data_IF_663235074619
#
_entry.id   IF_663235074619
#
_cell.length_a   1.000
_cell.length_b   1.000
_cell.length_c   1.000
_cell.angle_alpha   90.00
_cell.angle_beta   90.00
_cell.angle_gamma   90.00
#
_symmetry.space_group_name_H-M   'P 1'
#
loop_
_entity.id
_entity.type
_entity.pdbx_description
1 polymer ?
#
# COMPACT_ATOMS: atom_id res chain seq x y z
N UNK A 1 46.60 -12.76 54.49
CA UNK A 1 46.12 -11.25 54.89
C UNK A 1 46.15 -10.86 53.63
N UNK A 2 44.46 -9.73 53.58
CA UNK A 2 44.25 -8.65 53.09
C UNK A 2 44.18 -8.97 51.52
N UNK A 3 42.52 -8.67 51.18
CA UNK A 3 41.54 -7.36 51.39
C UNK A 3 41.57 -7.10 49.16
N UNK A 4 40.17 -7.77 48.73
CA UNK A 4 38.92 -7.04 48.00
C UNK A 4 39.55 -6.02 47.39
N UNK A 5 38.19 -5.55 46.28
CA UNK A 5 38.58 -4.62 45.65
C UNK A 5 38.85 -4.63 43.95
N UNK A 6 38.02 -4.36 42.61
CA UNK A 6 37.39 -3.53 42.57
C UNK A 6 36.47 -4.12 40.93
N UNK A 7 35.53 -4.61 41.09
CA UNK A 7 34.47 -3.71 40.60
C UNK A 7 35.29 -2.82 39.16
N UNK A 8 34.19 -3.66 38.33
CA UNK A 8 34.19 -3.35 36.69
C UNK A 8 32.85 -2.80 36.73
N UNK A 9 32.45 -1.36 36.74
CA UNK A 9 31.68 -0.51 36.57
C UNK A 9 31.56 -0.93 34.74
N UNK A 10 30.48 -0.79 33.81
CA UNK A 10 30.09 -1.26 32.54
C UNK A 10 28.97 -0.72 32.73
N UNK A 11 29.04 0.93 32.77
CA UNK A 11 27.54 1.87 31.93
C UNK A 11 27.00 0.94 31.25
N UNK A 12 26.05 0.37 30.66
CA UNK A 12 24.82 0.49 29.76
C UNK A 12 23.90 1.59 30.15
N UNK A 13 23.92 2.73 29.24
CA UNK A 13 22.83 3.18 28.24
C UNK A 13 21.63 3.16 28.60
N UNK A 14 20.88 4.29 28.93
CA UNK A 14 19.39 4.65 28.98
C UNK A 14 19.52 4.72 26.71
N UNK A 15 18.42 3.88 26.75
CA UNK A 15 17.71 4.14 25.85
C UNK A 15 16.81 5.00 25.76
N UNK A 16 16.70 6.51 25.00
CA UNK A 16 15.79 7.03 25.07
C UNK A 16 15.26 6.78 23.57
N UNK A 17 14.13 5.85 23.58
CA UNK A 17 13.57 5.66 22.37
C UNK A 17 12.06 6.36 22.18
N UNK A 18 12.34 7.47 22.45
CA UNK A 18 11.32 8.45 21.90
C UNK A 18 11.46 9.00 20.31
N UNK A 19 10.39 7.97 20.18
CA UNK A 19 9.64 7.92 18.35
C UNK A 19 9.32 8.98 18.32
N UNK A 20 9.53 9.67 17.50
CA UNK A 20 8.77 11.07 16.72
C UNK A 20 8.67 10.63 15.07
N UNK A 21 7.74 9.65 14.75
CA UNK A 21 7.40 9.87 13.26
C UNK A 21 7.78 10.64 12.66
N UNK A 22 8.74 10.90 12.08
CA UNK A 22 9.06 11.59 10.56
C UNK A 22 8.58 10.52 9.24
N UNK A 23 7.29 10.45 9.99
CA UNK A 23 5.89 10.54 8.46
C UNK A 23 6.44 11.40 7.28
N UNK A 24 7.17 11.41 6.46
CA UNK A 24 7.29 12.32 5.32
C UNK A 24 6.83 11.53 4.60
N UNK A 25 5.95 10.98 4.04
CA UNK A 25 5.39 9.79 3.55
C UNK A 25 5.11 10.24 2.06
N UNK A 26 6.84 10.30 1.25
CA UNK A 26 7.19 10.84 0.48
C UNK A 26 6.24 10.45 -0.95
N UNK A 27 5.08 10.96 -1.09
CA UNK A 27 4.02 10.41 -2.28
C UNK A 27 3.62 8.84 -2.66
N UNK A 28 4.06 7.88 -2.09
CA UNK A 28 4.21 6.68 -1.97
C UNK A 28 2.80 6.27 -1.91
N UNK A 29 1.95 6.42 -3.19
CA UNK A 29 0.60 5.89 -3.40
C UNK A 29 1.15 4.83 -4.13
N UNK A 30 -0.26 3.50 -3.97
CA UNK A 30 -0.34 2.51 -4.09
C UNK A 30 0.42 2.61 -5.93
N UNK A 31 2.05 1.35 -5.58
CA UNK A 31 2.48 1.56 -7.40
C UNK A 31 1.67 0.61 -8.27
N UNK A 32 1.89 1.26 -9.97
CA UNK A 32 1.27 0.84 -10.74
C UNK A 32 1.22 -0.83 -10.81
N UNK A 33 2.52 -1.21 -10.62
CA UNK A 33 2.83 -2.45 -10.19
C UNK A 33 1.76 -3.49 -9.72
N UNK A 34 1.50 -3.38 -8.54
CA UNK A 34 0.90 -4.23 -7.57
C UNK A 34 -0.79 -4.14 -7.93
N UNK A 35 -0.92 -3.04 -8.07
CA UNK A 35 -2.31 -3.05 -8.81
C UNK A 35 -2.79 -4.27 -10.24
N UNK A 36 -1.59 -3.90 -11.42
CA UNK A 36 -1.31 -4.81 -12.46
C UNK A 36 -1.62 -6.35 -11.91
N UNK A 37 -0.49 -6.47 -11.02
CA UNK A 37 -0.30 -8.36 -11.13
C UNK A 37 -1.39 -8.90 -9.88
N UNK A 38 -2.31 -7.80 -9.46
CA UNK A 38 -3.50 -8.53 -8.67
C UNK A 38 -4.48 -8.64 -9.52
N UNK A 39 -4.51 -8.03 -10.27
CA UNK A 39 -5.80 -8.28 -11.46
C UNK A 39 -4.65 -9.47 -12.22
N UNK A 40 -3.41 -9.49 -12.64
CA UNK A 40 -3.19 -11.07 -12.90
C UNK A 40 -3.19 -11.85 -12.25
N UNK A 41 -3.26 -11.55 -11.19
CA UNK A 41 -3.26 -13.27 -10.15
C UNK A 41 -4.49 -13.17 -10.14
N UNK A 42 -5.63 -12.41 -10.27
CA UNK A 42 -6.97 -12.78 -10.26
C UNK A 42 -7.58 -13.69 -11.13
N UNK A 43 -6.70 -13.50 -12.61
CA UNK A 43 -7.18 -13.75 -14.11
C UNK A 43 -6.39 -15.14 -13.31
N UNK A 44 -4.97 -15.61 -13.63
CA UNK A 44 -4.52 -16.63 -13.40
C UNK A 44 -4.97 -17.63 -12.33
N UNK A 45 -5.76 -17.38 -11.06
CA UNK A 45 -6.62 -18.11 -10.90
C UNK A 45 -8.01 -18.38 -10.91
N UNK A 46 -8.21 -17.57 -12.05
CA UNK A 46 -9.75 -17.67 -12.94
C UNK A 46 -11.02 -17.04 -11.87
N UNK A 47 -10.34 -16.28 -11.02
CA UNK A 47 -11.05 -15.49 -9.95
C UNK A 47 -12.23 -14.60 -10.64
N UNK A 48 -11.27 -13.86 -11.84
CA UNK A 48 -11.55 -12.98 -12.76
C UNK A 48 -11.96 -13.58 -13.97
N UNK A 49 -13.31 -13.22 -14.50
CA UNK A 49 -13.45 -13.65 -16.17
C UNK A 49 -13.22 -12.57 -16.82
N UNK A 50 -13.13 -12.53 -18.24
CA UNK A 50 -11.98 -12.45 -19.56
C UNK A 50 -13.08 -10.70 -19.34
N UNK A 51 -14.14 -10.32 -19.08
CA UNK A 51 -14.73 -9.29 -19.60
C UNK A 51 -14.93 -8.18 -17.82
N UNK A 52 -14.74 -8.74 -17.19
CA UNK A 52 -14.32 -8.37 -15.66
C UNK A 52 -12.72 -7.91 -15.57
N UNK A 53 -11.60 -8.84 -15.92
CA UNK A 53 -10.67 -8.44 -16.18
C UNK A 53 -10.44 -7.35 -16.84
N UNK A 54 -10.69 -7.06 -18.49
CA UNK A 54 -10.77 -6.17 -18.94
C UNK A 54 -11.42 -4.37 -18.38
N UNK A 55 -12.47 -4.64 -17.61
CA UNK A 55 -13.23 -3.47 -16.29
C UNK A 55 -11.75 -3.03 -15.83
N UNK A 56 -11.57 -4.33 -14.41
CA UNK A 56 -10.67 -3.81 -14.41
C UNK A 56 -8.99 -3.60 -14.27
N UNK A 57 -8.79 -3.72 -15.86
CA UNK A 57 -8.04 -2.96 -16.22
C UNK A 57 -7.83 -1.77 -16.81
N UNK A 58 -9.02 -1.31 -17.21
CA UNK A 58 -9.25 -0.06 -17.78
C UNK A 58 -9.52 1.07 -16.46
N UNK A 59 -10.14 0.50 -15.18
CA UNK A 59 -9.79 0.95 -13.90
C UNK A 59 -8.56 1.33 -13.44
N UNK A 60 -7.78 0.54 -13.82
CA UNK A 60 -6.31 0.39 -13.28
C UNK A 60 -5.95 1.61 -13.93
N UNK A 61 -5.97 1.58 -14.89
CA UNK A 61 -5.69 2.86 -16.09
C UNK A 61 -5.98 4.29 -15.85
N UNK A 62 -7.11 3.89 -15.05
CA UNK A 62 -7.65 5.38 -14.96
C UNK A 62 -7.25 6.03 -13.76
N UNK A 63 -6.74 5.04 -12.34
CA UNK A 63 -6.24 5.44 -11.46
C UNK A 63 -4.31 6.14 -11.58
N UNK A 64 -4.20 5.16 -12.27
CA UNK A 64 -2.76 5.33 -12.99
C UNK A 64 -2.89 6.99 -13.31
N UNK A 65 -3.42 6.94 -14.27
CA UNK A 65 -3.33 8.21 -15.09
C UNK A 65 -3.59 9.90 -13.76
N UNK A 66 -4.61 9.49 -13.00
CA UNK A 66 -4.94 9.90 -11.77
C UNK A 66 -4.10 10.71 -11.18
N UNK A 67 -3.41 9.48 -10.69
CA UNK A 67 -1.54 9.86 -9.69
C UNK A 67 -0.65 10.42 -10.44
N UNK A 68 -0.92 10.18 -11.88
CA UNK A 68 0.30 10.61 -12.58
C UNK A 68 0.15 12.33 -12.75
N UNK A 69 -1.09 12.60 -12.79
CA UNK A 69 -1.54 13.97 -12.75
C UNK A 69 -1.65 15.03 -10.98
N UNK A 70 -1.62 14.08 -10.30
CA UNK A 70 -1.43 14.52 -9.00
C UNK A 70 -0.50 14.52 -9.10
N UNK A 71 0.52 13.54 -9.12
CA UNK A 71 2.57 14.01 -8.77
C UNK A 71 3.21 15.06 -10.45
N UNK A 72 2.18 15.73 -10.58
CA UNK A 72 2.83 16.42 -11.90
C UNK A 72 3.60 17.41 -11.67
N UNK A 73 3.45 17.76 -10.06
CA UNK A 73 3.80 19.16 -10.08
C UNK A 73 5.47 18.80 -8.70
N UNK A 74 5.50 17.02 -8.57
CA UNK A 74 6.24 16.39 -8.29
C UNK A 74 6.11 16.63 -6.68
N UNK A 75 4.68 16.78 -6.16
CA UNK A 75 4.61 16.70 -4.63
C UNK A 75 2.84 15.99 -4.52
N UNK A 76 2.55 15.64 -3.38
CA UNK A 76 1.29 15.20 -3.16
C UNK A 76 0.59 15.84 -2.22
N UNK A 77 -0.17 16.82 -2.37
CA UNK A 77 -0.85 17.45 -1.41
C UNK A 77 -1.65 17.27 -0.25
N UNK A 78 -2.22 16.64 0.45
CA UNK A 78 -2.66 16.43 2.00
C UNK A 78 -4.49 15.79 1.48
N UNK A 79 -4.88 16.86 0.58
CA UNK A 79 -6.13 16.01 0.16
C UNK A 79 -5.76 15.48 -1.35
N UNK A 80 -5.02 15.35 -1.98
CA UNK A 80 -4.79 14.65 -3.23
C UNK A 80 -4.47 13.23 -2.33
N UNK A 81 -3.52 13.62 -1.81
CA UNK A 81 -3.36 11.74 -0.99
C UNK A 81 -4.56 11.44 -0.37
N UNK A 82 -5.43 11.97 0.14
CA UNK A 82 -6.83 11.52 0.69
C UNK A 82 -7.66 11.53 -0.71
N UNK A 83 -6.90 11.94 -1.91
CA UNK A 83 -8.59 11.40 -2.99
C UNK A 83 -7.83 10.48 -3.58
N UNK A 84 -6.65 10.48 -4.01
CA UNK A 84 -5.97 9.39 -4.25
C UNK A 84 -5.74 7.67 -3.75
N UNK A 85 -6.19 7.28 -1.94
CA UNK A 85 -6.08 6.68 -1.03
C UNK A 85 -7.19 6.02 -1.31
N UNK A 86 -8.65 7.25 -1.28
CA UNK A 86 -10.28 6.86 -1.44
C UNK A 86 -10.48 6.05 -2.56
N UNK A 87 -9.56 7.00 -3.44
CA UNK A 87 -9.84 5.92 -5.44
C UNK A 87 -9.05 4.64 -5.55
N UNK A 88 -8.41 4.32 -4.46
CA UNK A 88 -7.50 3.02 -4.56
C UNK A 88 -8.64 2.34 -3.47
N UNK A 89 -9.21 2.86 -2.05
CA UNK A 89 -9.56 1.83 -1.75
C UNK A 89 -11.08 1.24 -2.12
N UNK A 90 -11.64 2.39 -3.44
CA UNK A 90 -12.94 1.86 -4.19
C UNK A 90 -12.73 0.95 -4.72
N UNK A 91 -11.41 0.91 -5.83
CA UNK A 91 -10.90 0.18 -6.42
C UNK A 91 -10.47 -1.30 -5.80
N UNK A 92 -9.97 -1.39 -4.67
CA UNK A 92 -9.58 -2.46 -4.35
C UNK A 92 -10.86 -3.38 -3.55
N UNK A 93 -11.89 -2.48 -3.05
CA UNK A 93 -13.13 -3.35 -2.79
C UNK A 93 -13.73 -3.94 -4.07
N UNK A 94 -13.53 -3.35 -5.28
CA UNK A 94 -13.99 -3.81 -6.47
C UNK A 94 -13.57 -5.01 -6.85
N UNK A 95 -11.90 -4.64 -6.86
CA UNK A 95 -11.35 -5.86 -7.28
C UNK A 95 -11.49 -7.38 -6.14
N UNK A 96 -12.04 -7.11 -5.44
CA UNK A 96 -12.34 -8.04 -3.94
C UNK A 96 -13.33 -8.35 -4.43
N UNK A 97 -14.65 -7.74 -4.87
CA UNK A 97 -15.88 -7.78 -4.91
C UNK A 97 -15.58 -8.99 -6.60
N UNK A 98 -15.05 -8.71 -7.59
CA UNK A 98 -15.12 -9.21 -9.06
C UNK A 98 -14.29 -10.75 -8.48
N UNK A 99 -13.44 -10.28 -7.80
CA UNK A 99 -12.79 -12.49 -7.37
C UNK A 99 -13.51 -13.04 -6.32
N UNK A 100 -14.83 -12.52 -5.81
CA UNK A 100 -15.52 -13.46 -4.83
C UNK A 100 -16.94 -13.37 -5.52
N UNK A 101 -17.64 -12.66 -6.51
CA UNK A 101 -18.43 -12.18 -6.94
C UNK A 101 -19.26 -13.73 -8.27
N UNK A 102 -18.07 -14.67 -7.83
CA UNK A 102 -18.65 -15.70 -8.17
C UNK A 102 -19.86 -16.64 -8.56
N UNK A 103 -20.48 -16.24 -7.30
CA UNK A 103 -21.53 -16.72 -6.51
C UNK A 103 -22.88 -16.19 -7.30
N UNK A 104 -22.45 -15.04 -8.30
CA UNK A 104 -23.49 -14.33 -8.90
C UNK A 104 -23.51 -15.07 -10.48
N UNK A 105 -22.66 -16.11 -10.70
CA UNK A 105 -22.58 -16.04 -12.22
C UNK A 105 -23.01 -17.12 -12.47
N UNK A 106 -24.48 -17.87 -11.99
CA UNK A 106 -25.85 -18.67 -12.33
C UNK A 106 -26.63 -17.94 -12.58
N UNK A 107 -26.96 -17.67 -13.84
CA UNK A 107 -28.22 -16.99 -14.19
C UNK A 107 -28.34 -17.26 -15.40
#
# INVERSE_FOLDING_TARGET
MKKILFLVTLATLGLANAGAAQNCDRGHGPNRHSVRDRIEDGWRSGELTRDELRLLKMQGKQLAKAKKRMLRDGYLDPHERRKLHRMHRDFDRELRHQKHDRDHRRR
#
